data_IF_274825143445
#
_entry.id   IF_274825143445
#
_cell.length_a   1.000
_cell.length_b   1.000
_cell.length_c   1.000
_cell.angle_alpha   90.00
_cell.angle_beta   90.00
_cell.angle_gamma   90.00
#
_symmetry.space_group_name_H-M   'P 1'
#
loop_
_entity.id
_entity.type
_entity.pdbx_description
1 polymer ?
#
# COMPACT_ATOMS: atom_id res chain seq x y z
N UNK A 1 -4.09 17.16 12.07
CA UNK A 1 -4.49 16.43 11.46
C UNK A 1 -5.28 15.80 11.09
N UNK A 2 -6.30 15.24 11.03
CA UNK A 2 -7.82 14.22 10.96
C UNK A 2 -7.44 13.48 9.68
N UNK A 3 -7.04 12.55 10.86
CA UNK A 3 -7.11 10.81 9.77
C UNK A 3 -8.44 10.56 9.63
N UNK A 4 -8.13 11.13 7.88
CA UNK A 4 -10.05 10.86 7.22
C UNK A 4 -10.24 9.37 7.56
N UNK A 5 -11.32 9.18 8.08
CA UNK A 5 -11.82 8.10 8.45
C UNK A 5 -11.19 6.33 8.44
N UNK A 6 -11.63 5.26 9.18
CA UNK A 6 -11.20 4.40 9.76
C UNK A 6 -10.73 3.40 8.80
N UNK A 7 -11.50 3.88 7.30
CA UNK A 7 -11.74 3.09 6.37
C UNK A 7 -10.32 2.61 5.58
N UNK A 8 -9.54 3.48 5.23
CA UNK A 8 -8.34 3.25 4.96
C UNK A 8 -7.24 3.96 5.41
N UNK A 9 -5.96 2.75 4.68
CA UNK A 9 -4.63 3.71 5.32
C UNK A 9 -3.80 3.94 3.70
N UNK A 10 -3.04 4.64 3.90
CA UNK A 10 -2.15 4.85 2.37
C UNK A 10 -0.76 4.09 2.72
N UNK A 11 -0.15 3.60 1.99
CA UNK A 11 1.13 2.90 1.40
C UNK A 11 1.73 3.66 0.17
N UNK A 12 3.02 3.37 0.08
CA UNK A 12 3.78 3.77 -0.46
C UNK A 12 4.41 2.15 -1.22
N UNK A 13 3.41 2.20 -2.62
CA UNK A 13 3.96 1.02 -3.71
C UNK A 13 4.79 1.83 -4.56
N UNK A 14 5.85 1.19 -5.75
CA UNK A 14 5.75 1.58 -6.65
C UNK A 14 4.83 1.32 -8.05
N UNK A 15 4.64 2.13 -8.99
CA UNK A 15 3.66 2.22 -9.50
C UNK A 15 3.42 0.75 -10.24
N UNK A 16 4.06 0.09 -10.43
CA UNK A 16 3.95 -1.45 -11.19
C UNK A 16 3.27 -2.38 -10.13
N UNK A 17 3.69 -2.24 -8.75
CA UNK A 17 3.37 -2.76 -7.66
C UNK A 17 1.81 -2.50 -7.24
N UNK A 18 1.61 -1.02 -7.63
CA UNK A 18 0.11 -0.67 -7.20
C UNK A 18 -0.89 -0.93 -8.46
N UNK A 19 -0.23 -1.34 -9.50
CA UNK A 19 -1.17 -1.72 -10.51
C UNK A 19 -1.10 -3.09 -10.79
N UNK A 20 0.12 -4.30 -10.23
CA UNK A 20 -0.58 -5.62 -9.86
C UNK A 20 -1.44 -5.57 -8.70
N UNK A 21 -1.05 -5.36 -7.88
CA UNK A 21 -1.87 -5.22 -6.33
C UNK A 21 -3.86 -4.97 -6.77
N UNK A 22 -3.88 -3.40 -7.54
CA UNK A 22 -5.10 -3.44 -8.29
C UNK A 22 -5.59 -4.27 -9.19
N UNK A 23 -4.87 -4.69 -9.73
CA UNK A 23 -5.39 -5.82 -10.65
C UNK A 23 -5.80 -7.38 -10.07
N UNK A 24 -4.78 -7.49 -8.96
CA UNK A 24 -5.27 -8.98 -8.40
C UNK A 24 -6.13 -8.67 -7.29
N UNK A 25 -5.79 -7.64 -6.42
CA UNK A 25 -7.16 -7.08 -5.32
C UNK A 25 -8.13 -5.96 -5.47
N UNK A 26 -9.23 -5.73 -6.25
CA UNK A 26 -9.65 -4.47 -6.28
C UNK A 26 -10.57 -4.14 -5.20
N UNK A 27 -10.57 -4.74 -4.28
CA UNK A 27 -12.02 -4.67 -2.90
C UNK A 27 -10.67 -4.20 -2.21
N UNK A 28 -9.40 -4.70 -2.29
CA UNK A 28 -9.01 -4.35 -1.21
C UNK A 28 -7.75 -3.01 -1.32
N UNK A 29 -7.61 -2.86 -2.19
CA UNK A 29 -6.69 -1.75 -2.86
C UNK A 29 -7.31 -0.79 -4.12
N UNK A 30 -6.76 0.83 -3.58
CA UNK A 30 -7.16 1.54 -4.85
C UNK A 30 -6.10 2.54 -4.91
N UNK A 31 -5.64 3.33 -6.35
CA UNK A 31 -4.44 4.22 -6.09
C UNK A 31 -5.74 5.39 -5.51
N UNK A 32 -4.45 5.98 -4.96
CA UNK A 32 -5.02 7.87 -4.47
C UNK A 32 -5.48 8.51 -5.58
N UNK A 33 -6.33 9.44 -5.62
CA UNK A 33 -6.73 10.24 -7.26
C UNK A 33 -5.84 10.91 -7.40
N UNK A 34 -5.66 11.58 -8.12
CA UNK A 34 -4.44 12.30 -9.20
C UNK A 34 -2.95 12.00 -8.83
N UNK A 35 -2.43 12.86 -8.52
CA UNK A 35 -0.58 12.85 -8.97
C UNK A 35 -0.08 11.76 -7.94
N UNK A 36 -1.01 11.72 -6.81
CA UNK A 36 -0.65 10.61 -5.58
C UNK A 36 -0.48 9.29 -6.09
N UNK A 37 -1.68 9.02 -6.98
CA UNK A 37 -1.48 7.65 -7.20
C UNK A 37 -0.70 7.26 -8.12
N UNK A 38 -0.51 8.22 -9.64
CA UNK A 38 0.59 8.14 -10.40
C UNK A 38 1.82 8.13 -10.21
N UNK A 39 1.96 8.36 -8.57
CA UNK A 39 3.26 8.30 -7.97
C UNK A 39 3.56 6.70 -7.21
N UNK A 40 2.30 6.16 -7.08
CA UNK A 40 2.56 4.51 -6.34
C UNK A 40 1.38 4.54 -5.09
N UNK A 41 1.50 6.00 -5.14
CA UNK A 41 0.67 6.18 -3.44
C UNK A 41 -0.97 5.48 -3.41
N UNK A 42 -1.36 4.53 -2.48
CA UNK A 42 -2.66 3.41 -2.68
C UNK A 42 -2.84 3.38 -1.06
N UNK A 43 -4.44 3.41 -1.56
CA UNK A 43 -5.13 3.19 -0.34
C UNK A 43 -5.36 1.70 -0.26
N UNK A 44 -5.18 1.45 1.29
CA UNK A 44 -5.51 0.32 1.10
C UNK A 44 -6.46 -0.18 2.63
N UNK A 45 -7.77 -0.78 2.08
CA UNK A 45 -9.37 -1.13 2.70
C UNK A 45 -8.79 -1.97 3.78
N UNK A 46 -8.06 -1.80 5.17
CA UNK A 46 -7.41 -2.88 5.78
C UNK A 46 -8.75 -3.69 6.87
N UNK A 47 -9.58 -3.18 6.84
CA UNK A 47 -10.95 -4.14 6.96
C UNK A 47 -11.61 -4.49 6.10
N UNK A 48 -11.52 -5.00 4.94
CA UNK A 48 -11.80 -5.45 3.85
C UNK A 48 -10.80 -6.75 3.26
N UNK A 49 -9.70 -6.25 3.30
CA UNK A 49 -8.47 -7.03 3.58
C UNK A 49 -8.18 -8.03 4.34
N UNK A 50 -7.66 -9.43 4.54
CA UNK A 50 -7.28 -9.85 5.35
C UNK A 50 -5.90 -9.97 6.24
N UNK A 51 -5.39 -10.25 7.06
CA UNK A 51 -4.48 -10.20 8.52
C UNK A 51 -2.88 -10.15 7.41
N UNK A 52 -2.86 -11.36 6.98
CA UNK A 52 -1.78 -11.70 5.68
C UNK A 52 -1.53 -10.98 5.11
N UNK A 53 -2.74 -10.13 3.95
CA UNK A 53 -2.51 -9.56 2.93
C UNK A 53 -1.89 -8.18 3.42
N UNK A 54 -2.83 -7.50 4.30
CA UNK A 54 -2.17 -6.07 5.05
C UNK A 54 -0.99 -6.15 5.68
N UNK A 55 -0.51 -7.23 6.08
CA UNK A 55 0.98 -7.50 6.48
C UNK A 55 1.86 -8.17 5.42
N UNK A 56 1.52 -8.59 4.34
CA UNK A 56 2.17 -8.14 2.98
C UNK A 56 2.15 -6.83 2.30
N UNK A 57 1.53 -6.24 1.82
CA UNK A 57 1.12 -4.51 1.55
C UNK A 57 2.14 -4.12 2.54
N UNK A 58 2.00 -4.33 4.06
CA UNK A 58 2.52 -2.88 4.80
C UNK A 58 4.18 -3.15 4.21
N UNK A 59 4.28 -4.72 4.37
CA UNK A 59 6.07 -4.85 4.55
C UNK A 59 6.68 -4.24 3.26
N UNK A 60 5.98 -4.46 2.02
CA UNK A 60 6.07 -4.19 0.73
C UNK A 60 6.23 -2.63 0.82
N UNK A 61 5.54 -1.92 1.69
CA UNK A 61 5.50 -0.65 1.11
C UNK A 61 6.98 0.19 2.25
N UNK A 62 6.99 -1.17 2.79
CA UNK A 62 7.72 0.02 3.89
C UNK A 62 8.97 -0.74 3.33
N UNK A 63 9.85 -1.36 2.80
CA UNK A 63 10.53 -2.04 1.82
C UNK A 63 11.15 -0.50 0.21
N UNK A 64 9.84 -0.21 -0.07
CA UNK A 64 10.17 0.98 -0.36
C UNK A 64 10.86 2.42 -0.49
N UNK A 65 10.31 2.65 0.87
CA UNK A 65 11.16 3.81 1.41
C UNK A 65 12.09 3.96 2.46
N UNK A 66 11.99 2.65 3.51
CA UNK A 66 12.98 2.70 4.05
C UNK A 66 14.36 2.76 3.48
N UNK A 67 15.21 3.28 4.69
CA UNK A 67 16.54 3.19 3.81
C UNK A 67 17.34 1.97 4.02
N UNK A 68 18.07 2.15 3.00
CA UNK A 68 19.36 0.80 2.62
C UNK A 68 19.26 0.25 4.13
N UNK A 69 20.02 0.51 5.18
CA UNK A 69 20.60 0.41 6.34
C UNK A 69 19.15 -0.52 7.20
N UNK A 70 18.19 -0.78 7.02
CA UNK A 70 16.62 -0.82 8.02
C UNK A 70 15.59 -1.42 6.90
N UNK A 71 16.00 -1.59 6.01
CA UNK A 71 14.92 -2.44 4.86
C UNK A 71 14.96 -3.67 5.47
N UNK A 72 13.89 -4.41 5.42
CA UNK A 72 13.57 -5.85 6.14
C UNK A 72 14.48 -6.87 5.26
N UNK A 73 14.73 -7.35 5.85
CA UNK A 73 15.49 -8.65 5.14
C UNK A 73 14.38 -9.71 3.99
N UNK A 74 14.82 -9.94 2.70
CA UNK A 74 13.48 -11.13 2.07
C UNK A 74 13.24 -12.10 2.44
N UNK A 75 12.11 -12.30 2.64
CA UNK A 75 11.60 -13.70 3.40
C UNK A 75 12.16 -15.35 2.56
#
# INVERSE_FOLDING_TARGET
MTLRGPDFCVLKLTPDQQQMASTIMPEHVAAVPGSWGLKGWTRLFHRDAGSEEVRRLVRQAWRNTAPKSMALPED
#
